data_IF_855789593412
#
_entry.id   IF_855789593412
#
_cell.length_a   1.000
_cell.length_b   1.000
_cell.length_c   1.000
_cell.angle_alpha   90.00
_cell.angle_beta   90.00
_cell.angle_gamma   90.00
#
_symmetry.space_group_name_H-M   'P 1'
#
loop_
_entity.id
_entity.type
_entity.pdbx_description
1 polymer ?
#
# COMPACT_ATOMS: atom_id res chain seq x y z
N UNK A 1 -5.35 11.43 9.41
CA UNK A 1 -4.31 10.62 9.32
C UNK A 1 -3.14 10.63 8.24
N UNK A 2 -1.67 9.95 8.63
CA UNK A 2 -0.39 10.47 8.32
C UNK A 2 0.20 9.80 7.54
N UNK A 3 0.72 9.40 6.26
CA UNK A 3 1.23 9.18 5.41
C UNK A 3 3.11 9.50 5.06
N UNK A 4 3.66 8.47 4.92
CA UNK A 4 5.31 9.15 4.91
C UNK A 4 5.22 9.14 2.90
N UNK A 5 5.72 10.22 2.44
CA UNK A 5 5.97 10.29 0.94
C UNK A 5 7.02 10.61 0.58
N UNK A 6 7.51 9.83 -0.31
CA UNK A 6 9.21 10.22 -1.09
C UNK A 6 8.07 11.64 -1.65
N UNK A 7 9.02 12.78 -1.65
CA UNK A 7 9.06 14.25 -2.67
C UNK A 7 9.37 13.66 -3.81
N UNK A 8 10.85 14.07 -3.12
CA UNK A 8 12.03 13.96 -4.44
C UNK A 8 13.19 12.80 -3.72
N UNK A 9 13.79 12.21 -4.87
CA UNK A 9 14.49 11.68 -3.89
C UNK A 9 16.11 12.43 -2.73
N UNK A 10 15.85 11.16 -1.69
CA UNK A 10 16.71 11.45 -0.96
C UNK A 10 15.06 12.92 0.30
N UNK A 11 14.23 12.89 0.02
CA UNK A 11 13.06 13.68 0.58
C UNK A 11 11.77 13.19 0.91
N UNK A 12 12.00 12.13 2.34
CA UNK A 12 10.48 11.66 2.79
C UNK A 12 10.52 12.61 3.33
N UNK A 13 9.02 12.83 3.49
CA UNK A 13 7.77 13.76 4.35
C UNK A 13 6.22 13.32 5.18
N UNK A 14 6.41 13.43 6.10
CA UNK A 14 5.27 13.06 6.89
C UNK A 14 4.14 13.69 6.12
N UNK A 15 3.31 13.40 5.71
CA UNK A 15 2.06 14.52 5.21
C UNK A 15 0.32 13.56 5.98
N UNK A 16 -0.85 14.60 5.91
CA UNK A 16 -2.03 14.35 5.96
C UNK A 16 -2.65 13.85 4.86
N UNK A 17 -3.71 12.64 4.78
CA UNK A 17 -4.25 12.53 4.08
C UNK A 17 -5.71 12.27 4.43
N UNK A 18 -6.71 12.34 3.25
CA UNK A 18 -8.15 12.07 3.35
C UNK A 18 -8.31 10.51 3.23
N UNK A 19 -9.11 9.59 4.44
CA UNK A 19 -9.45 8.27 3.33
C UNK A 19 -10.15 8.54 2.46
N UNK A 20 -9.36 7.74 1.17
CA UNK A 20 -10.43 7.20 0.30
C UNK A 20 -11.67 6.36 0.25
N UNK A 21 -12.70 6.69 -0.33
CA UNK A 21 -13.86 6.09 -0.79
C UNK A 21 -13.49 4.62 -1.02
N UNK A 22 -14.60 3.93 -0.14
CA UNK A 22 -14.15 2.48 0.04
C UNK A 22 -14.74 1.79 -1.49
N UNK A 23 -14.43 1.15 -2.32
CA UNK A 23 -15.44 0.74 -3.11
C UNK A 23 -15.95 -0.82 -3.14
N UNK A 24 -17.08 -1.06 -3.84
CA UNK A 24 -17.66 -1.96 -3.35
C UNK A 24 -16.77 -3.55 -3.45
N UNK A 25 -15.78 -3.84 -4.64
CA UNK A 25 -14.52 -4.84 -4.60
C UNK A 25 -13.46 -4.80 -3.90
N UNK A 26 -13.36 -3.80 -2.56
CA UNK A 26 -12.50 -3.65 -2.06
C UNK A 26 -12.40 -3.44 -0.61
N UNK A 27 -11.42 -3.81 0.21
CA UNK A 27 -11.18 -4.31 1.93
C UNK A 27 -10.34 -2.76 2.21
N UNK A 28 -10.69 -2.04 3.17
CA UNK A 28 -10.06 -1.39 3.72
C UNK A 28 -8.95 -2.16 5.04
N UNK A 29 -7.85 -1.76 5.43
CA UNK A 29 -7.14 -2.32 6.25
C UNK A 29 -6.85 -1.61 6.91
N UNK A 30 -6.37 -1.96 8.38
CA UNK A 30 -5.57 -0.84 8.91
C UNK A 30 -4.21 -1.93 9.35
N UNK A 31 -3.13 -0.76 8.92
CA UNK A 31 -1.76 -1.71 8.87
C UNK A 31 -1.29 -1.50 10.26
N UNK A 32 -0.88 -2.70 11.09
CA UNK A 32 0.10 -2.92 11.68
C UNK A 32 0.99 -2.67 11.83
N UNK A 33 1.82 -3.20 10.52
CA UNK A 33 3.51 -3.43 10.14
C UNK A 33 3.71 -3.11 8.77
N UNK A 34 4.86 -2.63 8.34
CA UNK A 34 5.03 -2.48 6.94
C UNK A 34 6.57 -2.38 7.19
N UNK A 35 6.93 -3.21 6.39
CA UNK A 35 8.74 -3.90 6.52
C UNK A 35 9.19 -2.19 5.35
N UNK A 36 10.84 -2.56 6.13
CA UNK A 36 11.41 -1.50 4.82
C UNK A 36 12.32 -2.63 3.94
N UNK A 37 11.98 -2.69 2.74
CA UNK A 37 12.89 -3.66 1.75
C UNK A 37 14.02 -2.89 1.42
N UNK A 38 15.35 -3.40 0.65
CA UNK A 38 16.28 -2.79 0.30
C UNK A 38 15.31 -2.36 -1.40
N UNK A 39 14.38 -2.46 -1.87
CA UNK A 39 14.14 -1.76 -3.03
C UNK A 39 13.49 -0.60 -2.58
N UNK A 40 12.79 -0.30 -1.52
CA UNK A 40 12.51 1.18 -0.70
C UNK A 40 13.62 1.88 -0.68
N UNK A 41 14.70 1.62 0.04
CA UNK A 41 16.41 2.49 -0.01
C UNK A 41 16.72 2.34 -1.20
N UNK A 42 16.48 1.94 -2.72
CA UNK A 42 16.79 2.20 -3.67
C UNK A 42 16.27 3.63 -4.03
N UNK A 43 14.66 2.94 -4.37
CA UNK A 43 13.94 4.43 -4.53
C UNK A 43 14.05 5.39 -3.80
N UNK A 44 14.02 5.63 -2.58
CA UNK A 44 14.09 6.69 -1.63
C UNK A 44 15.48 7.00 -1.96
N UNK A 45 16.61 6.76 -2.57
CA UNK A 45 18.35 7.55 -2.19
C UNK A 45 18.78 7.14 -4.02
N UNK A 46 18.79 6.44 -3.99
CA UNK A 46 19.28 5.56 -5.15
C UNK A 46 18.75 5.96 -6.69
N UNK A 47 17.94 7.10 -6.91
CA UNK A 47 17.43 7.50 -7.87
C UNK A 47 15.98 6.52 -8.65
N UNK A 48 15.62 5.05 -7.98
CA UNK A 48 14.84 4.09 -8.34
C UNK A 48 13.22 4.35 -8.68
N UNK A 49 12.91 5.59 -8.05
CA UNK A 49 11.31 5.81 -8.23
C UNK A 49 11.03 5.95 -9.35
N UNK A 50 9.95 5.49 -10.18
CA UNK A 50 9.55 5.66 -11.21
C UNK A 50 8.60 7.29 -11.56
N UNK A 51 8.42 7.44 -10.27
CA UNK A 51 7.67 8.98 -10.38
C UNK A 51 7.54 9.47 -9.31
N UNK A 52 7.36 10.94 -8.53
CA UNK A 52 6.91 11.46 -7.68
C UNK A 52 5.56 12.14 -7.53
N UNK A 53 5.43 12.39 -6.50
CA UNK A 53 5.53 12.04 -4.75
C UNK A 53 4.62 10.61 -5.21
N UNK A 54 5.26 9.65 -4.45
CA UNK A 54 4.94 8.51 -4.32
C UNK A 54 5.03 8.08 -2.74
N UNK A 55 4.48 7.10 -1.93
CA UNK A 55 4.18 6.45 -1.06
C UNK A 55 4.87 5.02 -1.11
N UNK A 56 5.72 4.60 -0.30
CA UNK A 56 6.45 3.50 -0.47
C UNK A 56 5.71 2.25 1.05
N UNK A 57 6.00 1.77 0.45
CA UNK A 57 5.82 0.23 0.98
C UNK A 57 4.94 -0.95 0.41
N UNK A 58 5.38 -2.32 0.29
CA UNK A 58 5.02 -3.05 0.02
C UNK A 58 4.76 -4.53 0.59
N UNK A 59 5.39 -4.60 1.98
CA UNK A 59 5.57 -5.52 2.94
C UNK A 59 4.84 -5.19 4.22
N UNK A 60 3.11 -5.45 3.81
CA UNK A 60 2.05 -4.70 4.56
C UNK A 60 1.42 -5.83 5.18
N UNK A 61 0.76 -5.71 6.63
CA UNK A 61 0.50 -6.53 7.31
C UNK A 61 -0.84 -5.76 7.97
N UNK A 62 -1.90 -6.64 8.19
CA UNK A 62 -2.49 -5.78 9.30
C UNK A 62 -4.01 -6.12 9.56
N UNK A 63 -4.77 -5.91 9.80
CA UNK A 63 -6.12 -6.65 9.93
C UNK A 63 -7.33 -6.04 8.95
N UNK A 64 -8.54 -6.77 8.70
CA UNK A 64 -9.99 -5.95 7.92
C UNK A 64 -10.24 -4.96 8.39
N UNK A 65 -10.41 -3.61 8.04
CA UNK A 65 -11.90 -2.72 9.19
C UNK A 65 -12.92 -2.71 8.45
N UNK A 66 -13.03 -3.02 7.38
CA UNK A 66 -14.35 -2.95 6.02
C UNK A 66 -13.84 -3.67 5.13
N UNK A 67 -15.53 -3.83 4.50
CA UNK A 67 -15.27 -4.62 2.98
C UNK A 67 -16.40 -4.03 2.75
N UNK A 68 -16.13 -3.97 1.15
CA UNK A 68 -16.57 -3.64 0.00
C UNK A 68 -18.18 -4.41 0.03
N UNK A 69 -19.76 -4.36 -0.56
CA UNK A 69 -20.53 -5.10 -0.77
C UNK A 69 -19.73 -6.04 -1.42
N UNK A 70 -19.24 -5.94 -2.48
CA UNK A 70 -19.03 -7.59 -3.35
C UNK A 70 -18.07 -8.30 -2.71
N UNK A 71 -16.87 -8.09 -1.59
CA UNK A 71 -16.04 -8.92 -0.58
C UNK A 71 -16.89 -9.59 -0.17
N UNK A 72 -16.40 -10.92 -0.94
CA UNK A 72 -16.62 -12.49 -0.52
C UNK A 72 -15.89 -12.97 0.57
N UNK A 73 -14.72 -13.42 0.01
CA UNK A 73 -13.45 -13.70 0.84
C UNK A 73 -12.87 -13.27 2.35
N UNK A 74 -13.21 -12.05 2.34
CA UNK A 74 -12.44 -11.59 4.10
C UNK A 74 -13.88 -10.94 4.61
N UNK A 75 -13.47 -11.21 5.52
CA UNK A 75 -14.33 -10.50 6.70
C UNK A 75 -13.98 -9.45 7.54
N UNK A 76 -14.17 -8.57 8.59
CA UNK A 76 -14.13 -7.50 9.43
C UNK A 76 -13.26 -8.17 10.67
N UNK A 77 -12.09 -7.99 10.89
CA UNK A 77 -10.80 -8.66 11.65
C UNK A 77 -10.00 -9.15 11.49
N UNK A 78 -10.16 -10.29 10.26
CA UNK A 78 -9.21 -10.78 9.06
C UNK A 78 -8.04 -10.54 9.71
N UNK A 79 -7.13 -11.56 9.89
CA UNK A 79 -6.00 -11.05 9.71
C UNK A 79 -5.23 -11.08 8.49
N UNK A 80 -4.29 -10.35 7.94
CA UNK A 80 -4.27 -10.00 6.43
C UNK A 80 -3.15 -9.50 6.46
N UNK A 81 -2.40 -10.21 5.25
CA UNK A 81 -1.18 -9.44 4.70
C UNK A 81 -1.26 -9.31 3.32
N UNK A 82 -0.66 -8.21 2.53
CA UNK A 82 -0.71 -8.15 0.83
C UNK A 82 0.22 -8.44 0.49
N UNK A 83 -0.42 -8.71 -0.74
CA UNK A 83 0.26 -9.38 -2.08
C UNK A 83 0.85 -8.00 -3.16
N UNK A 84 1.75 -7.45 -2.83
CA UNK A 84 1.60 -6.47 -4.02
C UNK A 84 1.92 -6.04 -5.48
N UNK A 85 1.54 -7.20 -5.59
CA UNK A 85 1.91 -7.38 -7.31
C UNK A 85 0.16 -7.93 -7.88
N UNK A 86 -0.28 -7.15 -9.14
CA UNK A 86 -1.57 -7.16 -9.32
C UNK A 86 -1.23 -7.90 -11.00
N UNK A 87 -1.67 -8.62 -11.29
CA UNK A 87 -1.50 -9.37 -12.47
C UNK A 87 -2.75 -8.98 -13.58
N UNK A 88 -1.98 -8.75 -14.59
CA UNK A 88 -2.57 -8.22 -15.74
C UNK A 88 -3.75 -9.65 -16.12
N UNK A 89 -3.22 -11.37 -15.58
CA UNK A 89 -4.06 -12.41 -16.09
C UNK A 89 -4.43 -12.00 -17.61
N UNK A 90 -3.28 -12.03 -18.70
CA UNK A 90 -3.40 -12.00 -20.20
C UNK A 90 -2.69 -12.12 -20.32
N UNK A 91 -0.87 -12.17 -20.20
CA UNK A 91 0.29 -12.11 -20.16
C UNK A 91 0.59 -13.60 -19.84
N UNK A 92 1.72 -14.34 -20.92
CA UNK A 92 2.49 -16.13 -20.53
C UNK A 92 2.98 -16.11 -18.94
N UNK A 93 3.40 -14.39 -18.71
CA UNK A 93 4.30 -14.70 -17.42
C UNK A 93 3.79 -14.43 -15.89
#
# INVERSE_FOLDING_TARGET
MKKAVLIKNGDIRTKNFTMPELLDSQCRIKVHTAGICSSDIYRSFGYGAYFYPLVLGHEISGHVVECGKKVKKFFVNDAVSIFPLIPCKKCIF
#
